data_IF_180860930039
#
_entry.id   IF_180860930039
#
_cell.length_a   1.000
_cell.length_b   1.000
_cell.length_c   1.000
_cell.angle_alpha   90.00
_cell.angle_beta   90.00
_cell.angle_gamma   90.00
#
_symmetry.space_group_name_H-M   'P 1'
#
loop_
_entity.id
_entity.type
_entity.pdbx_description
1 polymer ?
#
# COMPACT_ATOMS: atom_id res chain seq x y z
N UNK A 1 32.05 46.74 -67.32
CA UNK A 1 31.38 47.69 -66.56
C UNK A 1 30.07 46.73 -66.10
N UNK A 2 30.04 48.13 -65.01
CA UNK A 2 29.13 47.77 -64.08
C UNK A 2 29.38 46.56 -62.63
N UNK A 3 28.81 47.05 -61.95
CA UNK A 3 29.27 46.35 -60.39
C UNK A 3 27.98 46.21 -60.08
N UNK A 4 27.48 45.23 -58.84
CA UNK A 4 26.55 45.47 -57.84
C UNK A 4 26.47 43.75 -57.24
N UNK A 5 26.87 44.09 -55.68
CA UNK A 5 26.97 42.88 -54.75
C UNK A 5 25.38 42.78 -54.49
N UNK A 6 25.05 41.79 -53.94
CA UNK A 6 24.48 40.91 -52.64
C UNK A 6 24.29 39.46 -52.09
N UNK A 7 24.99 39.60 -51.22
CA UNK A 7 24.68 38.55 -49.78
C UNK A 7 24.31 36.93 -50.17
N UNK A 8 24.03 36.12 -49.67
CA UNK A 8 24.92 35.71 -48.32
C UNK A 8 24.66 33.98 -48.30
N UNK A 9 25.38 33.33 -47.78
CA UNK A 9 25.78 32.47 -46.62
C UNK A 9 26.89 31.54 -46.23
N UNK A 10 27.73 32.07 -45.71
CA UNK A 10 27.71 31.34 -44.47
C UNK A 10 28.15 29.98 -44.48
N UNK A 11 29.08 29.51 -44.58
CA UNK A 11 30.36 28.47 -43.35
C UNK A 11 29.42 28.13 -42.30
N UNK A 12 29.06 27.10 -41.40
CA UNK A 12 30.22 26.56 -40.43
C UNK A 12 29.13 24.85 -40.06
N UNK A 13 29.74 24.34 -39.85
CA UNK A 13 29.64 22.77 -39.20
C UNK A 13 29.74 23.20 -37.61
N UNK A 14 28.92 23.07 -36.77
CA UNK A 14 28.98 22.83 -35.62
C UNK A 14 28.00 21.56 -34.87
N UNK A 15 28.89 20.83 -34.48
CA UNK A 15 29.04 19.25 -33.93
C UNK A 15 27.79 18.84 -33.46
N UNK A 16 27.64 17.85 -33.65
CA UNK A 16 26.77 16.94 -32.79
C UNK A 16 27.42 16.87 -31.44
N UNK A 17 26.65 17.54 -30.32
CA UNK A 17 26.49 17.98 -29.40
C UNK A 17 25.92 16.74 -28.69
N UNK A 18 26.64 15.71 -28.76
CA UNK A 18 25.83 14.30 -27.68
C UNK A 18 25.60 14.86 -26.33
N UNK A 19 24.26 15.51 -26.30
CA UNK A 19 24.06 15.93 -24.84
C UNK A 19 24.25 14.12 -23.64
N UNK A 20 25.26 13.75 -23.75
CA UNK A 20 25.76 13.02 -22.36
C UNK A 20 24.92 13.66 -21.33
N UNK A 21 23.34 13.83 -21.17
CA UNK A 21 22.48 14.12 -19.65
C UNK A 21 23.36 13.45 -18.78
N UNK A 22 23.87 14.60 -18.07
CA UNK A 22 24.29 13.76 -16.27
C UNK A 22 23.15 12.97 -15.87
N UNK A 23 23.15 12.14 -15.26
CA UNK A 23 22.54 11.39 -14.47
C UNK A 23 21.94 12.56 -13.47
N UNK A 24 20.44 12.64 -13.59
CA UNK A 24 19.62 13.73 -13.05
C UNK A 24 19.89 13.42 -11.31
N UNK A 25 20.46 14.13 -10.82
CA UNK A 25 20.84 13.88 -9.31
C UNK A 25 19.24 13.05 -8.57
N UNK A 26 19.41 11.45 -8.54
CA UNK A 26 18.05 11.09 -7.94
C UNK A 26 17.62 11.68 -6.64
N UNK A 27 16.21 12.15 -6.86
CA UNK A 27 15.30 12.89 -5.81
C UNK A 27 15.76 12.29 -4.36
N UNK A 28 16.06 13.02 -3.47
CA UNK A 28 15.87 12.49 -2.16
C UNK A 28 15.06 11.67 -2.13
N UNK A 29 14.93 10.37 -1.22
CA UNK A 29 14.24 9.43 -1.00
C UNK A 29 13.41 10.42 -0.17
N UNK A 30 11.60 10.36 0.20
CA UNK A 30 11.20 11.36 0.60
C UNK A 30 11.59 10.06 2.21
N UNK A 31 11.20 11.64 3.05
CA UNK A 31 11.92 11.54 4.59
C UNK A 31 10.71 10.92 4.90
N UNK A 32 11.45 9.34 5.74
CA UNK A 32 10.23 8.57 7.00
C UNK A 32 9.49 9.51 7.84
N UNK A 33 8.25 8.85 7.63
CA UNK A 33 7.07 9.94 8.87
C UNK A 33 7.40 9.11 9.96
N UNK A 34 7.95 10.41 10.74
CA UNK A 34 8.24 10.17 12.52
C UNK A 34 6.77 9.02 13.09
N UNK A 35 7.28 8.27 13.90
CA UNK A 35 6.23 7.33 14.76
C UNK A 35 5.52 8.38 16.01
N UNK A 36 5.28 9.40 16.04
CA UNK A 36 4.61 10.35 16.32
C UNK A 36 3.56 10.77 15.60
N UNK A 37 3.81 11.15 14.75
CA UNK A 37 3.20 11.71 12.94
C UNK A 37 2.15 10.28 12.80
N UNK A 38 2.84 9.10 12.69
CA UNK A 38 2.16 7.91 12.45
C UNK A 38 0.95 7.67 13.24
N UNK A 39 1.56 7.83 14.46
CA UNK A 39 0.58 7.45 15.57
C UNK A 39 -0.65 8.43 15.57
N UNK A 40 -0.34 9.58 15.72
CA UNK A 40 -1.76 10.48 14.78
C UNK A 40 -2.86 10.30 14.43
N UNK A 41 -1.66 9.96 13.00
CA UNK A 41 -2.65 9.50 11.59
C UNK A 41 -3.30 8.08 11.86
N UNK A 42 -2.91 6.95 12.76
CA UNK A 42 -3.16 5.91 13.12
C UNK A 42 -4.91 5.70 13.70
N UNK A 43 -4.35 6.89 14.71
CA UNK A 43 -5.65 7.16 15.97
C UNK A 43 -6.64 8.20 15.07
N UNK A 44 -6.26 9.01 14.24
CA UNK A 44 -7.52 9.62 13.35
C UNK A 44 -8.50 9.02 12.67
N UNK A 45 -7.70 8.09 11.94
CA UNK A 45 -8.65 7.26 11.31
C UNK A 45 -9.04 6.05 12.39
N UNK A 46 -8.94 5.63 13.56
CA UNK A 46 -9.59 4.47 14.00
C UNK A 46 -10.70 5.38 14.53
N UNK A 47 -10.62 6.74 14.80
CA UNK A 47 -11.82 8.35 15.84
C UNK A 47 -12.49 7.81 14.60
N UNK A 48 -12.52 7.52 13.43
CA UNK A 48 -14.16 7.99 12.64
C UNK A 48 -15.32 7.02 12.33
N UNK A 49 -16.14 7.95 12.30
CA UNK A 49 -17.45 7.80 13.26
C UNK A 49 -17.80 5.96 12.52
N UNK A 50 -18.35 6.07 11.35
CA UNK A 50 -18.57 4.90 10.96
C UNK A 50 -17.54 3.53 10.77
N UNK A 51 -17.60 2.24 10.64
CA UNK A 51 -16.75 1.33 9.69
C UNK A 51 -16.53 1.31 8.10
N UNK A 52 -17.08 2.46 7.41
CA UNK A 52 -16.68 2.58 6.36
C UNK A 52 -15.71 3.38 6.16
N UNK A 53 -15.74 4.54 6.88
CA UNK A 53 -15.21 5.87 6.78
C UNK A 53 -13.53 5.54 7.42
N UNK A 54 -13.94 4.12 8.62
CA UNK A 54 -12.63 4.05 9.03
C UNK A 54 -11.32 2.98 8.44
N UNK A 55 -12.12 2.11 7.89
CA UNK A 55 -11.42 1.26 6.07
C UNK A 55 -11.02 2.19 5.27
N UNK A 56 -11.87 3.76 5.28
CA UNK A 56 -11.09 4.42 3.62
C UNK A 56 -10.35 5.30 4.52
N UNK A 57 -10.25 5.64 5.74
CA UNK A 57 -9.04 6.18 6.31
C UNK A 57 -7.76 5.65 6.63
N UNK A 58 -7.71 4.05 6.63
CA UNK A 58 -6.82 3.40 7.23
C UNK A 58 -6.63 2.85 5.44
N UNK A 59 -7.26 2.82 4.72
CA UNK A 59 -6.53 2.65 3.05
C UNK A 59 -6.04 3.89 2.72
N UNK A 60 -6.40 4.96 2.74
CA UNK A 60 -5.52 6.25 2.71
C UNK A 60 -4.17 6.05 3.38
N UNK A 61 -4.42 5.97 4.71
CA UNK A 61 -3.20 5.90 5.30
C UNK A 61 -1.49 4.72 4.90
N UNK A 62 -2.54 3.70 4.27
CA UNK A 62 -1.60 2.48 3.68
C UNK A 62 -1.27 2.70 2.24
N UNK A 63 -1.72 3.94 1.63
CA UNK A 63 -1.45 4.29 0.26
C UNK A 63 -0.09 5.03 -0.03
N UNK A 64 -0.06 5.84 1.79
CA UNK A 64 1.06 7.21 1.84
C UNK A 64 2.50 6.58 1.30
N UNK A 65 3.19 7.12 0.12
CA UNK A 65 4.66 6.99 0.43
C UNK A 65 5.09 6.98 1.18
N UNK A 66 5.55 8.04 2.25
CA UNK A 66 6.47 8.51 3.28
C UNK A 66 6.24 7.12 4.79
N UNK A 67 5.55 6.11 4.53
CA UNK A 67 5.82 5.25 5.16
C UNK A 67 6.74 4.09 5.42
N UNK A 68 7.68 3.85 6.46
CA UNK A 68 8.21 2.71 6.59
C UNK A 68 7.21 1.57 6.75
N UNK A 69 8.19 0.25 6.16
CA UNK A 69 7.63 -0.94 6.07
C UNK A 69 6.91 -1.38 7.89
N UNK A 70 7.16 -0.97 8.48
CA UNK A 70 7.27 -1.53 9.71
C UNK A 70 5.40 -0.59 10.43
N UNK A 71 4.91 0.98 9.26
CA UNK A 71 4.41 1.57 9.62
C UNK A 71 3.42 1.02 8.99
N UNK A 72 3.46 0.70 7.53
CA UNK A 72 2.52 0.57 6.56
C UNK A 72 2.08 -1.43 7.14
N UNK A 73 2.81 -2.03 7.54
CA UNK A 73 2.61 -3.47 8.36
C UNK A 73 1.61 -3.15 9.59
N UNK A 74 1.77 -2.06 10.68
CA UNK A 74 0.56 -1.32 11.82
C UNK A 74 -0.54 -1.46 11.12
N UNK A 75 -0.77 -0.64 9.68
CA UNK A 75 -1.90 -0.14 9.49
C UNK A 75 -2.48 -1.30 8.46
N UNK A 76 -2.03 -2.08 8.17
CA UNK A 76 -2.46 -3.29 7.64
C UNK A 76 -2.89 -4.58 8.61
N UNK A 77 -2.39 -4.31 9.80
CA UNK A 77 -3.21 -5.12 11.05
C UNK A 77 -4.64 -4.75 11.36
N UNK A 78 -4.61 -2.81 11.61
CA UNK A 78 -5.72 -2.27 12.15
C UNK A 78 -6.74 -2.54 10.90
N UNK A 79 -6.56 -2.47 9.69
CA UNK A 79 -7.48 -2.25 8.76
C UNK A 79 -8.33 -4.21 8.60
N UNK A 80 -6.75 -4.97 8.86
CA UNK A 80 -7.44 -6.56 9.00
C UNK A 80 -8.07 -6.77 9.82
N UNK A 81 -7.94 -6.03 11.11
CA UNK A 81 -8.63 -6.48 11.91
C UNK A 81 -10.00 -5.48 12.23
N UNK A 82 -10.21 -4.32 11.48
CA UNK A 82 -11.41 -3.34 11.33
C UNK A 82 -12.36 -4.65 10.58
N UNK A 83 -11.46 -5.31 9.49
CA UNK A 83 -12.62 -5.77 8.49
C UNK A 83 -12.98 -7.38 9.02
N UNK A 84 -12.42 -7.73 9.92
CA UNK A 84 -12.70 -8.93 10.09
C UNK A 84 -12.91 -9.39 11.56
N UNK A 85 -13.33 -8.19 12.31
CA UNK A 85 -13.69 -7.41 13.72
C UNK A 85 -15.18 -8.50 14.16
N UNK A 86 -14.82 -8.95 15.57
CA UNK A 86 -15.02 -10.10 16.23
C UNK A 86 -16.55 -9.94 16.77
N UNK A 87 -16.64 -8.78 17.41
CA UNK A 87 -17.96 -8.62 18.63
C UNK A 87 -19.45 -8.68 17.88
N UNK A 88 -19.60 -9.18 17.52
CA UNK A 88 -21.17 -9.92 16.51
C UNK A 88 -21.02 -9.17 14.89
N UNK A 89 -20.74 -10.06 14.54
CA UNK A 89 -20.28 -10.48 12.89
C UNK A 89 -21.06 -9.96 12.29
N UNK A 90 -20.86 -8.51 12.24
CA UNK A 90 -21.83 -7.57 11.21
C UNK A 90 -21.86 -8.46 9.90
N UNK A 91 -23.16 -7.65 8.91
CA UNK A 91 -23.11 -8.43 7.38
C UNK A 91 -22.12 -7.14 6.92
N UNK A 92 -21.11 -6.81 7.07
CA UNK A 92 -19.91 -6.15 6.78
C UNK A 92 -18.56 -6.41 7.30
N UNK A 93 -18.77 -7.53 8.11
CA UNK A 93 -17.51 -8.40 8.22
C UNK A 93 -16.97 -8.98 6.83
N UNK A 94 -15.49 -9.47 5.97
CA UNK A 94 -15.21 -9.91 5.52
C UNK A 94 -13.73 -10.89 5.92
N UNK A 95 -13.86 -12.21 6.40
CA UNK A 95 -12.76 -12.33 6.83
C UNK A 95 -11.70 -12.97 5.77
N UNK A 96 -11.98 -12.90 4.62
CA UNK A 96 -10.76 -13.26 3.27
C UNK A 96 -10.44 -12.03 3.16
N UNK A 97 -10.89 -10.42 3.43
CA UNK A 97 -9.91 -9.51 3.40
C UNK A 97 -9.04 -8.93 4.23
N UNK A 98 -9.79 -9.78 5.73
CA UNK A 98 -8.98 -9.24 6.82
C UNK A 98 -7.38 -10.76 6.67
N UNK A 99 -7.38 -11.24 6.29
CA UNK A 99 -6.25 -12.85 5.60
C UNK A 99 -5.34 -11.56 4.49
N UNK A 100 -6.35 -10.87 4.09
CA UNK A 100 -4.93 -10.35 3.28
C UNK A 100 -4.02 -9.46 3.52
N UNK A 101 -4.94 -8.47 4.57
CA UNK A 101 -4.54 -7.69 5.41
C UNK A 101 -3.68 -8.13 6.10
N UNK A 102 -3.27 -9.13 6.76
CA UNK A 102 -2.38 -9.88 7.94
C UNK A 102 -1.21 -10.53 6.78
N UNK A 103 -1.80 -11.33 5.41
CA UNK A 103 -0.39 -11.26 4.86
C UNK A 103 0.40 -10.28 4.37
N UNK A 104 -0.38 -8.79 4.48
CA UNK A 104 0.67 -7.80 3.84
C UNK A 104 1.64 -7.38 5.20
N UNK A 105 0.64 -7.29 6.22
CA UNK A 105 1.80 -7.42 7.56
C UNK A 105 2.73 -8.05 7.64
N UNK A 106 2.45 -9.39 7.60
CA UNK A 106 3.86 -10.56 7.50
C UNK A 106 4.77 -10.22 6.10
N UNK A 107 4.34 -9.99 5.38
CA UNK A 107 4.91 -9.49 4.23
C UNK A 107 5.73 -8.60 4.26
N UNK A 108 5.90 -7.43 5.10
CA UNK A 108 6.69 -6.24 5.50
C UNK A 108 7.13 -6.27 6.59
N UNK A 109 6.83 -6.96 7.57
CA UNK A 109 7.55 -7.09 8.82
C UNK A 109 7.17 -8.33 9.09
N UNK A 110 7.93 -9.25 9.00
CA UNK A 110 8.05 -10.74 9.22
C UNK A 110 8.34 -10.67 11.06
N UNK A 111 9.32 -10.10 11.30
CA UNK A 111 9.90 -9.76 12.89
C UNK A 111 8.98 -8.89 13.65
N UNK A 112 8.29 -7.94 13.27
CA UNK A 112 7.08 -7.21 14.20
C UNK A 112 7.10 -7.74 15.08
N UNK A 113 6.74 -7.66 16.15
CA UNK A 113 6.63 -8.05 17.52
C UNK A 113 4.75 -8.52 17.64
N UNK A 114 4.03 -8.16 16.50
CA UNK A 114 2.88 -8.30 16.86
C UNK A 114 2.28 -9.50 15.68
N UNK A 115 3.46 -9.87 15.50
CA UNK A 115 2.87 -11.05 14.43
C UNK A 115 2.42 -12.73 15.09
N UNK A 116 3.04 -12.67 16.01
CA UNK A 116 2.03 -14.12 16.97
C UNK A 116 0.87 -13.60 17.24
N UNK A 117 0.74 -12.56 17.52
CA UNK A 117 -1.29 -11.82 17.49
C UNK A 117 -1.51 -11.64 16.45
N UNK A 118 -1.45 -11.17 15.31
CA UNK A 118 -1.78 -11.27 14.19
C UNK A 118 -1.73 -12.65 13.75
N UNK A 119 -1.01 -14.01 13.83
CA UNK A 119 -1.33 -15.34 13.36
C UNK A 119 -2.34 -15.97 14.00
N UNK A 120 -2.74 -15.73 15.71
CA UNK A 120 -4.41 -15.82 15.77
C UNK A 120 -5.39 -15.27 15.27
N UNK A 121 -5.23 -14.30 15.38
CA UNK A 121 -6.28 -13.44 14.46
C UNK A 121 -6.20 -14.09 13.17
N UNK A 122 -5.88 -14.27 12.08
CA UNK A 122 -5.87 -14.73 10.87
C UNK A 122 -6.19 -15.81 11.10
N UNK A 123 -5.62 -16.83 11.62
CA UNK A 123 -6.50 -18.65 11.85
C UNK A 123 -7.66 -18.71 12.13
N UNK A 124 -8.21 -17.41 13.53
CA UNK A 124 -9.68 -17.53 13.21
C UNK A 124 -9.99 -16.76 12.54
N UNK A 125 -9.93 -15.90 11.60
CA UNK A 125 -10.97 -15.82 9.85
C UNK A 125 -10.87 -16.68 8.78
N UNK A 126 -9.32 -17.67 8.97
CA UNK A 126 -9.67 -18.59 8.73
C UNK A 126 -11.30 -20.00 8.59
N UNK A 127 -10.78 -19.86 9.96
CA UNK A 127 -12.10 -20.42 10.64
C UNK A 127 -13.24 -20.09 10.34
N UNK A 128 -13.17 -19.05 9.53
CA UNK A 128 -14.54 -18.42 9.61
C UNK A 128 -15.06 -18.38 7.83
N UNK A 129 -14.38 -19.14 7.26
CA UNK A 129 -14.37 -18.88 5.19
C UNK A 129 -15.53 -19.86 5.35
N UNK A 130 -15.91 -20.83 6.08
CA UNK A 130 -17.31 -21.59 5.44
C UNK A 130 -18.38 -21.09 5.81
N UNK A 131 -18.66 -19.59 6.46
CA UNK A 131 -19.73 -19.19 6.63
C UNK A 131 -20.22 -18.45 5.95
N UNK A 132 -21.66 -19.19 5.21
CA UNK A 132 -22.28 -18.00 4.07
C UNK A 132 -22.41 -17.13 4.15
N UNK A 133 -22.60 -16.72 5.69
CA UNK A 133 -22.63 -15.00 5.65
C UNK A 133 -21.92 -14.23 5.41
N UNK A 134 -20.51 -14.82 4.82
CA UNK A 134 -19.05 -14.26 4.31
C UNK A 134 -19.22 -14.22 2.64
N UNK A 135 -20.06 -14.67 2.43
CA UNK A 135 -20.04 -14.95 0.72
C UNK A 135 -20.33 -13.23 0.32
N UNK A 136 -20.52 -12.48 0.79
CA UNK A 136 -20.59 -10.81 0.27
C UNK A 136 -19.05 -10.77 0.47
N UNK A 137 -18.21 -10.56 0.65
CA UNK A 137 -16.80 -10.32 0.48
C UNK A 137 -16.63 -10.06 -0.84
N UNK A 138 -15.35 -9.59 -0.82
CA UNK A 138 -15.14 -8.60 -2.45
C UNK A 138 -14.91 -9.85 -3.14
N UNK A 139 -14.68 -10.46 -4.34
CA UNK A 139 -14.21 -11.40 -5.51
C UNK A 139 -12.85 -11.29 -5.26
N UNK A 140 -11.35 -9.83 -5.08
CA UNK A 140 -10.69 -9.68 -4.94
C UNK A 140 -9.88 -10.23 -3.38
N UNK A 141 -10.94 -10.48 -2.41
CA UNK A 141 -10.24 -10.69 -1.36
C UNK A 141 -10.47 -12.50 -1.44
N UNK A 142 -11.67 -12.69 -1.83
CA UNK A 142 -12.03 -14.30 -2.24
C UNK A 142 -10.48 -15.17 -2.61
N UNK A 143 -10.20 -14.34 -4.12
CA UNK A 143 -8.96 -15.33 -5.01
C UNK A 143 -7.27 -14.84 -4.00
N UNK A 144 -7.24 -14.01 -3.49
CA UNK A 144 -6.04 -13.67 -2.93
C UNK A 144 -6.09 -14.24 -1.34
N UNK A 145 -7.27 -14.72 -0.92
CA UNK A 145 -7.31 -15.27 0.50
C UNK A 145 -7.43 -16.81 0.57
N UNK A 146 -7.92 -17.43 -1.24
CA UNK A 146 -7.80 -18.96 -1.48
C UNK A 146 -5.97 -19.22 -1.95
N UNK A 147 -5.76 -18.08 -2.23
CA UNK A 147 -4.04 -18.13 -2.65
C UNK A 147 -3.05 -18.08 -0.76
N UNK A 148 -4.01 -17.39 -0.11
CA UNK A 148 -3.11 -17.23 0.61
C UNK A 148 -2.86 -18.85 1.67
N UNK A 149 -4.25 -19.61 1.59
CA UNK A 149 -4.44 -20.52 2.13
C UNK A 149 -3.51 -21.75 1.44
N UNK A 150 -3.20 -21.95 -0.29
CA UNK A 150 -2.56 -22.12 -0.85
C UNK A 150 -0.95 -22.64 -0.02
N UNK A 151 -0.63 -21.49 0.52
CA UNK A 151 0.63 -21.03 0.90
C UNK A 151 1.08 -21.37 2.32
N UNK A 152 0.27 -21.54 3.11
CA UNK A 152 0.13 -22.04 4.60
C UNK A 152 -0.15 -23.49 4.75
N UNK A 153 -0.78 -24.06 3.56
CA UNK A 153 -0.70 -25.42 3.90
C UNK A 153 0.23 -26.58 2.67
N UNK A 154 1.06 -26.45 1.92
CA UNK A 154 2.25 -26.40 1.28
C UNK A 154 3.46 -25.93 2.19
#
# INVERSE_FOLDING_TARGET
MAIRSTLAALLLAAGLAGCASAPEPEAPAPAALSDEAFTALRKAAQSESTQTEREAALTALIARDDLSDRQRAEAYYERGFLRGNYVRDDVWAYPQCSVVDYMMMQELAPDHPWIPRMEKDRTYQFSRFHYSTFDTAPQECKDAAADALVKLQG
#
